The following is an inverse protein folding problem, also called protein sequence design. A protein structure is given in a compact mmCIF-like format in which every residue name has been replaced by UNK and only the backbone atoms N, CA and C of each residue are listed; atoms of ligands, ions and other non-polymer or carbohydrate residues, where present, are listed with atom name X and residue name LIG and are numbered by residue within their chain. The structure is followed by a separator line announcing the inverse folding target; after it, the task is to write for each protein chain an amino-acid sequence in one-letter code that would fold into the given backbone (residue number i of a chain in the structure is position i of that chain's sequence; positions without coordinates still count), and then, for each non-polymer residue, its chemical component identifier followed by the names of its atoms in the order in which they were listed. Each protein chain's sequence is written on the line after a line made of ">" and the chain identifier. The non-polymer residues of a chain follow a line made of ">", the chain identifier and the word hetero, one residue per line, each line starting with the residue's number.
data_IF_734377309201
#
_entry.id   IF_734377309201
#
_cell.length_a   1.000
_cell.length_b   1.000
_cell.length_c   1.000
_cell.angle_alpha   90.00
_cell.angle_beta   90.00
_cell.angle_gamma   90.00
#
_symmetry.space_group_name_H-M   'P 1'
#
loop_
_entity.id
_entity.type
_entity.pdbx_description
1 polymer ?
#
# COMPACT_ATOMS: atom_id res chain seq x y z
N UNK A 1 -18.77 -14.59 -6.74
CA UNK A 1 -20.05 -15.12 -7.70
C UNK A 1 -20.77 -16.39 -6.71
N UNK A 2 -20.97 -16.88 -6.29
CA UNK A 2 -21.81 -17.49 -5.01
C UNK A 2 -22.81 -16.81 -4.71
N UNK A 3 -22.50 -15.76 -3.97
CA UNK A 3 -23.74 -14.66 -3.01
C UNK A 3 -24.65 -13.90 -4.06
N UNK A 4 -24.16 -13.75 -5.40
CA UNK A 4 -24.81 -13.50 -6.23
C UNK A 4 -25.35 -14.52 -6.98
N UNK A 5 -25.25 -15.48 -7.10
CA UNK A 5 -26.02 -16.31 -7.74
C UNK A 5 -27.36 -17.00 -6.90
N UNK A 6 -26.85 -16.41 -5.17
CA UNK A 6 -27.92 -17.90 -4.56
C UNK A 6 -28.47 -16.55 -3.45
N UNK A 7 -28.45 -15.13 -3.49
CA UNK A 7 -28.97 -14.48 -2.44
C UNK A 7 -28.31 -14.43 -1.28
N UNK A 8 -27.18 -14.62 -1.30
CA UNK A 8 -26.18 -15.01 0.00
C UNK A 8 -25.82 -13.63 0.44
N UNK A 9 -25.52 -13.29 1.72
CA UNK A 9 -25.28 -11.65 2.67
C UNK A 9 -24.00 -10.91 1.92
N UNK A 10 -23.37 -11.74 1.49
CA UNK A 10 -21.32 -11.15 0.66
C UNK A 10 -21.93 -10.48 -0.73
N UNK A 11 -23.56 -10.19 -0.87
CA UNK A 11 -23.58 -9.72 -2.55
C UNK A 11 -23.81 -8.18 -2.12
N UNK A 12 -23.84 -7.34 -2.73
CA UNK A 12 -24.70 -5.91 -2.53
C UNK A 12 -24.31 -5.08 -4.19
N UNK A 13 -25.52 -4.20 -4.51
CA UNK A 13 -25.08 -3.41 -5.91
C UNK A 13 -23.99 -2.65 -5.69
N UNK A 14 -24.14 -2.36 -4.17
CA UNK A 14 -23.23 -1.07 -4.50
C UNK A 14 -21.97 -1.45 -4.19
N UNK A 15 -21.41 -3.00 -3.51
CA UNK A 15 -19.84 -3.73 -3.74
C UNK A 15 -19.81 -3.99 -5.44
N UNK A 16 -20.81 -4.35 -6.00
CA UNK A 16 -20.47 -4.84 -7.54
C UNK A 16 -19.74 -3.69 -8.47
N UNK A 17 -20.63 -3.08 -7.76
CA UNK A 17 -20.45 -1.33 -8.80
C UNK A 17 -18.98 -0.61 -8.46
N UNK A 18 -18.92 -1.16 -7.47
CA UNK A 18 -17.22 -0.46 -7.01
C UNK A 18 -16.21 -1.21 -7.42
N UNK A 19 -16.51 -2.30 -7.19
CA UNK A 19 -15.60 -3.56 -7.94
C UNK A 19 -15.25 -3.35 -9.24
N UNK A 20 -16.70 -3.17 -10.41
CA UNK A 20 -16.53 -2.66 -12.16
C UNK A 20 -15.70 -1.40 -11.82
N UNK A 21 -15.86 -0.38 -11.08
CA UNK A 21 -15.07 1.09 -11.04
C UNK A 21 -13.93 0.83 -10.78
N UNK A 22 -12.97 0.44 -10.13
CA UNK A 22 -11.81 -0.30 -9.33
C UNK A 22 -11.02 -1.06 -11.11
N UNK A 23 -11.79 -2.19 -11.50
CA UNK A 23 -11.56 -3.11 -12.18
C UNK A 23 -11.32 -1.87 -13.42
N UNK A 24 -12.14 -1.22 -13.95
CA UNK A 24 -11.79 -0.37 -15.01
C UNK A 24 -10.81 0.40 -15.06
N UNK A 25 -10.40 0.74 -14.08
CA UNK A 25 -9.04 1.49 -14.23
C UNK A 25 -8.15 0.56 -14.67
N UNK A 26 -8.02 -0.18 -14.34
CA UNK A 26 -6.85 -1.30 -14.96
C UNK A 26 -6.93 -1.92 -16.59
N UNK A 27 -8.37 -1.40 -17.45
CA UNK A 27 -9.14 -2.11 -18.31
C UNK A 27 -8.16 -1.15 -19.53
N UNK A 28 -7.76 -2.05 -20.51
CA UNK A 28 -7.51 -1.50 -21.58
C UNK A 28 -8.44 -1.01 -22.64
N UNK A 29 -10.01 -1.22 -22.25
CA UNK A 29 -10.68 -1.28 -23.26
C UNK A 29 -11.54 0.54 -23.09
N UNK A 30 -11.71 1.04 -24.49
CA UNK A 30 -12.08 2.25 -24.37
C UNK A 30 -13.39 2.30 -23.80
N UNK A 31 -14.39 1.22 -24.04
CA UNK A 31 -15.95 1.30 -24.07
C UNK A 31 -16.12 1.87 -22.50
N UNK A 32 -15.38 1.19 -21.32
CA UNK A 32 -15.57 1.73 -20.31
C UNK A 32 -14.66 2.93 -20.15
N UNK A 33 -14.46 4.09 -20.77
CA UNK A 33 -14.35 5.54 -20.59
C UNK A 33 -15.10 6.42 -20.85
N UNK A 34 -15.78 7.40 -20.73
CA UNK A 34 -16.89 8.39 -20.51
C UNK A 34 -16.23 9.19 -21.77
N UNK A 35 -14.68 9.75 -21.80
CA UNK A 35 -13.98 10.07 -22.53
C UNK A 35 -12.94 9.46 -23.58
N UNK A 36 -13.05 9.08 -24.28
CA UNK A 36 -12.34 7.93 -24.86
C UNK A 36 -10.74 8.22 -24.56
N UNK A 37 -10.20 9.37 -24.83
CA UNK A 37 -8.89 10.18 -24.69
C UNK A 37 -8.86 10.35 -23.39
N UNK A 38 -9.30 10.29 -22.46
CA UNK A 38 -8.59 10.34 -20.68
C UNK A 38 -9.39 9.07 -19.79
N UNK A 39 -8.10 8.59 -19.64
CA UNK A 39 -8.11 7.37 -18.66
C UNK A 39 -8.91 7.57 -17.48
N UNK A 40 -8.74 8.56 -16.86
CA UNK A 40 -9.37 8.89 -15.84
C UNK A 40 -10.86 8.66 -15.65
N UNK A 41 -11.53 9.16 -16.91
CA UNK A 41 -12.98 8.76 -17.16
C UNK A 41 -12.96 7.37 -17.09
N UNK A 42 -12.68 6.43 -17.19
CA UNK A 42 -12.79 4.74 -16.68
C UNK A 42 -13.53 4.46 -15.61
N UNK A 43 -15.03 3.68 -16.05
CA UNK A 43 -15.71 3.26 -15.03
C UNK A 43 -16.39 4.70 -14.10
N UNK A 44 -16.48 5.48 -15.04
CA UNK A 44 -17.81 6.46 -14.97
C UNK A 44 -18.81 6.08 -14.16
N UNK A 45 -19.34 5.68 -15.22
CA UNK A 45 -20.77 5.04 -15.06
C UNK A 45 -21.15 3.94 -13.81
N UNK A 46 -20.08 3.34 -13.15
CA UNK A 46 -19.89 2.35 -12.08
C UNK A 46 -20.04 3.19 -11.11
N UNK A 47 -18.54 4.37 -10.84
CA UNK A 47 -18.81 5.28 -10.46
C UNK A 47 -20.22 6.29 -9.87
N UNK A 48 -20.88 6.42 -10.46
CA UNK A 48 -22.04 6.94 -10.44
C UNK A 48 -23.31 6.29 -10.11
N UNK A 49 -23.28 5.29 -10.31
CA UNK A 49 -23.97 4.01 -9.54
C UNK A 49 -23.74 4.06 -8.22
N UNK A 50 -22.55 4.05 -7.65
CA UNK A 50 -22.05 3.63 -6.14
C UNK A 50 -22.50 5.27 -5.55
N UNK A 51 -22.76 6.68 -6.09
CA UNK A 51 -23.25 7.32 -5.54
C UNK A 51 -24.21 7.72 -5.25
N UNK A 52 -25.44 7.02 -6.28
CA UNK A 52 -26.54 7.06 -6.48
C UNK A 52 -27.34 5.92 -5.04
N UNK A 53 -26.29 4.10 -5.12
CA UNK A 53 -27.10 3.81 -3.93
C UNK A 53 -26.30 3.86 -2.62
N UNK A 54 -25.12 4.61 -2.05
CA UNK A 54 -24.76 4.96 -1.08
C UNK A 54 -25.42 5.70 -0.52
N UNK A 55 -26.37 6.63 -0.62
CA UNK A 55 -27.05 7.23 0.15
C UNK A 55 -28.17 6.74 1.33
N UNK A 56 -28.43 5.07 0.66
CA UNK A 56 -29.71 4.23 1.72
C UNK A 56 -28.69 3.33 2.18
N UNK A 57 -27.36 3.24 1.74
CA UNK A 57 -26.51 1.97 2.45
C UNK A 57 -26.03 3.13 3.74
N UNK A 58 -25.93 4.28 3.74
CA UNK A 58 -25.26 4.87 5.29
C UNK A 58 -26.56 4.79 6.36
N UNK A 59 -27.74 4.63 5.97
CA UNK A 59 -28.51 4.16 7.33
C UNK A 59 -28.23 3.13 8.13
N UNK A 60 -27.23 2.15 7.88
CA UNK A 60 -27.18 0.83 8.23
C UNK A 60 -25.90 0.12 7.93
N UNK A 61 -24.78 -0.16 9.04
CA UNK A 61 -23.51 -0.44 8.56
C UNK A 61 -23.47 -1.96 8.12
N UNK A 62 -23.03 -2.14 6.95
CA UNK A 62 -23.03 -3.61 6.01
C UNK A 62 -21.49 -4.02 6.29
N UNK A 63 -21.36 -5.19 6.38
CA UNK A 63 -19.95 -5.56 5.49
C UNK A 63 -19.65 -5.33 4.46
N UNK A 64 -20.45 -5.37 3.28
CA UNK A 64 -20.30 -5.00 1.67
C UNK A 64 -20.08 -3.74 1.73
N UNK A 65 -20.96 -2.82 2.54
CA UNK A 65 -20.78 -1.52 2.64
C UNK A 65 -19.56 -1.04 2.69
N UNK A 66 -18.77 -1.14 3.60
CA UNK A 66 -17.48 -1.79 4.20
C UNK A 66 -16.43 -1.61 2.79
N UNK A 67 -16.40 -3.07 2.28
CA UNK A 67 -15.68 -3.77 1.34
C UNK A 67 -16.13 -2.45 -0.08
N UNK A 68 -17.11 -2.14 -0.41
CA UNK A 68 -16.83 -1.08 -1.41
C UNK A 68 -16.82 0.12 -1.43
N UNK A 69 -17.15 0.98 -0.34
CA UNK A 69 -15.92 1.91 0.24
C UNK A 69 -14.92 1.94 0.65
N UNK A 70 -14.24 0.77 0.98
CA UNK A 70 -12.41 0.46 0.55
C UNK A 70 -12.26 0.36 -0.55
N UNK A 71 -12.96 -0.31 -1.08
CA UNK A 71 -12.65 -0.56 -2.55
C UNK A 71 -12.83 1.10 -3.28
N UNK A 72 -13.49 1.68 -3.20
CA UNK A 72 -13.59 3.37 -3.86
C UNK A 72 -12.72 3.76 -3.59
N UNK A 73 -12.14 4.16 -2.47
CA UNK A 73 -11.23 4.90 -1.35
C UNK A 73 -9.87 4.14 -2.79
N UNK A 74 -9.49 3.44 -2.39
CA UNK A 74 -8.46 2.69 -3.24
C UNK A 74 -7.80 3.09 -4.85
N UNK A 75 -9.94 2.58 -5.48
CA UNK A 75 -9.60 3.21 -7.15
C UNK A 75 -9.51 5.07 -7.23
N UNK A 76 -10.48 5.61 -6.83
CA UNK A 76 -10.11 7.24 -6.41
C UNK A 76 -8.59 7.68 -6.51
N UNK A 77 -7.50 6.64 -5.53
CA UNK A 77 -6.86 6.88 -4.99
C UNK A 77 -5.79 6.82 -6.28
N UNK A 78 -5.71 5.52 -6.81
CA UNK A 78 -4.96 5.12 -8.01
C UNK A 78 -4.53 5.97 -9.06
N UNK A 79 -5.59 6.96 -9.83
CA UNK A 79 -5.20 8.29 -10.61
C UNK A 79 -4.69 9.34 -10.06
N UNK A 80 -4.92 9.50 -8.93
CA UNK A 80 -5.08 11.15 -8.23
C UNK A 80 -6.29 11.90 -8.07
N UNK A 81 -7.41 11.37 -8.49
CA UNK A 81 -8.47 12.23 -9.11
C UNK A 81 -9.14 13.06 -8.09
N UNK A 82 -9.67 12.53 -6.90
CA UNK A 82 -10.31 12.95 -5.61
C UNK A 82 -10.06 12.69 -4.47
N UNK A 83 -8.75 13.29 -3.97
CA UNK A 83 -8.01 12.67 -2.80
C UNK A 83 -8.60 13.00 -1.40
N UNK A 84 -9.63 13.86 -1.74
CA UNK A 84 -10.59 14.47 -0.56
C UNK A 84 -11.74 12.90 -0.70
N UNK A 85 -12.53 12.93 -1.53
CA UNK A 85 -13.89 11.91 -1.74
C UNK A 85 -12.53 10.32 -1.48
N UNK A 86 -11.75 9.97 -1.35
CA UNK A 86 -11.49 8.79 -1.00
C UNK A 86 -11.19 9.32 0.46
N UNK A 87 -10.59 9.98 1.06
CA UNK A 87 -10.77 9.79 2.54
C UNK A 87 -11.70 9.90 2.81
N UNK A 88 -13.21 10.40 2.64
CA UNK A 88 -14.32 10.32 3.26
C UNK A 88 -15.02 9.01 3.36
N UNK A 89 -14.79 8.40 1.90
CA UNK A 89 -15.13 6.68 1.68
C UNK A 89 -14.42 6.17 2.62
N UNK A 90 -12.96 6.15 3.25
CA UNK A 90 -11.88 5.27 4.32
C UNK A 90 -12.50 5.77 5.52
N UNK A 91 -12.94 6.88 5.81
CA UNK A 91 -13.54 7.04 6.98
C UNK A 91 -14.91 7.03 7.18
N UNK A 92 -15.32 6.85 6.38
CA UNK A 92 -17.08 5.77 6.57
C UNK A 92 -16.85 4.88 6.64
N UNK A 93 -16.14 4.08 6.02
CA UNK A 93 -15.62 2.42 5.94
C UNK A 93 -15.62 2.52 7.80
N UNK A 94 -13.91 2.81 7.89
CA UNK A 94 -13.73 3.00 9.64
C UNK A 94 -14.99 3.09 10.70
N UNK A 95 -15.43 3.87 10.15
CA UNK A 95 -16.54 4.28 11.05
C UNK A 95 -17.61 3.01 11.22
N UNK A 96 -18.32 2.36 10.43
CA UNK A 96 -18.69 1.49 9.97
C UNK A 96 -18.20 -0.08 10.84
N UNK A 97 -16.63 0.03 10.48
CA UNK A 97 -15.96 -1.10 11.12
C UNK A 97 -15.74 -1.32 12.71
N UNK A 98 -16.00 0.21 13.30
CA UNK A 98 -16.21 0.17 14.56
C UNK A 98 -17.38 0.09 15.07
N UNK A 99 -18.77 0.22 14.11
CA UNK A 99 -19.88 0.39 14.40
C UNK A 99 -20.25 -1.19 14.67
N UNK A 100 -19.47 -1.92 13.29
CA UNK A 100 -20.37 -3.54 13.50
C UNK A 100 -19.29 -4.40 14.39
N UNK A 101 -18.40 -3.54 15.42
CA UNK A 101 -17.60 -4.17 15.80
C UNK A 101 -16.85 -5.22 15.76
N UNK A 102 -15.83 -5.02 14.66
CA UNK A 102 -14.77 -5.52 13.82
C UNK A 102 -13.32 -5.61 13.91
N UNK A 103 -13.66 -4.25 15.20
CA UNK A 103 -12.28 -3.91 15.41
C UNK A 103 -11.43 -5.11 16.75
N UNK A 104 -12.62 -5.66 17.34
CA UNK A 104 -12.27 -6.38 18.56
C UNK A 104 -12.47 -8.13 17.92
N UNK A 105 -11.72 -8.56 18.21
CA UNK A 105 -12.24 -10.20 18.13
C UNK A 105 -12.38 -10.87 19.18
N UNK A 106 -13.58 -10.77 19.90
CA UNK A 106 -14.20 -11.15 21.20
C UNK A 106 -14.94 -12.75 21.04
N UNK A 107 -14.60 -13.32 21.59
CA UNK A 107 -15.24 -15.28 21.12
C UNK A 107 -16.40 -15.30 21.39
N UNK A 108 -17.42 -14.53 22.33
CA UNK A 108 -18.25 -15.00 23.34
C UNK A 108 -19.40 -13.43 23.25
N UNK A 109 -19.89 -12.40 22.43
CA UNK A 109 -20.69 -11.48 23.10
C UNK A 109 -21.94 -11.93 22.55
N UNK A 110 -22.45 -13.71 22.41
CA UNK A 110 -23.50 -13.73 22.14
C UNK A 110 -23.81 -13.97 20.92
N UNK A 111 -23.37 -13.18 19.89
CA UNK A 111 -23.34 -13.28 18.23
C UNK A 111 -22.62 -14.68 18.09
N UNK A 112 -23.28 -15.73 17.38
CA UNK A 112 -22.30 -16.98 17.05
C UNK A 112 -22.39 -16.53 15.46
N UNK A 113 -21.09 -15.88 14.73
CA UNK A 113 -20.71 -15.89 13.98
C UNK A 113 -19.70 -17.40 12.87
N UNK A 114 -20.08 -17.29 11.80
CA UNK A 114 -19.55 -19.03 10.96
C UNK A 114 -18.28 -18.64 11.33
N UNK A 115 -17.22 -19.79 10.47
CA UNK A 115 -16.01 -19.34 10.44
C UNK A 115 -15.52 -18.48 9.14
N UNK A 116 -16.78 -18.71 7.98
CA UNK A 116 -16.41 -17.74 6.82
C UNK A 116 -16.86 -16.19 7.46
N UNK A 117 -17.54 -15.56 8.33
CA UNK A 117 -17.93 -14.21 8.55
C UNK A 117 -16.80 -14.47 9.57
N UNK A 118 -15.88 -15.02 10.30
CA UNK A 118 -14.86 -14.39 11.26
C UNK A 118 -13.68 -14.02 10.54
N UNK A 119 -13.41 -15.25 9.00
CA UNK A 119 -12.42 -14.87 8.19
C UNK A 119 -12.77 -13.57 7.55
N UNK A 120 -14.01 -13.30 6.65
CA UNK A 120 -14.42 -11.71 6.40
C UNK A 120 -13.95 -10.91 7.01
N UNK A 121 -14.65 -10.87 8.39
CA UNK A 121 -14.42 -9.92 9.29
C UNK A 121 -13.14 -9.24 9.43
N UNK A 122 -12.16 -10.21 9.98
CA UNK A 122 -10.95 -10.25 9.55
C UNK A 122 -9.94 -9.53 8.63
N UNK A 123 -10.05 -10.14 7.56
CA UNK A 123 -9.90 -9.60 6.42
C UNK A 123 -10.45 -8.12 6.03
N UNK A 124 -11.54 -8.05 6.26
CA UNK A 124 -12.05 -6.38 5.63
C UNK A 124 -11.18 -5.13 7.23
N UNK A 125 -11.55 -6.13 8.47
CA UNK A 125 -10.62 -5.25 9.39
C UNK A 125 -9.29 -4.78 8.55
N UNK A 126 -8.48 -6.11 8.65
CA UNK A 126 -6.78 -5.92 8.25
C UNK A 126 -6.25 -5.19 6.86
N UNK A 127 -7.60 -5.32 5.75
CA UNK A 127 -7.60 -4.29 4.63
C UNK A 127 -7.66 -2.78 5.09
N UNK A 128 -8.57 -2.56 5.62
CA UNK A 128 -9.01 -1.20 5.98
C UNK A 128 -8.05 -0.75 7.08
N UNK A 129 -7.34 -1.58 8.00
CA UNK A 129 -6.31 -0.78 9.25
C UNK A 129 -4.70 -0.73 7.94
N UNK A 130 -4.81 -1.97 6.73
CA UNK A 130 -3.45 -1.30 5.40
C UNK A 130 -3.82 0.29 4.74
N UNK A 131 -5.24 -0.19 4.77
CA UNK A 131 -5.28 1.61 3.97
C UNK A 131 -5.45 2.49 4.25
N UNK A 132 -5.81 2.51 6.02
CA UNK A 132 -5.73 3.80 7.00
C UNK A 132 -3.99 4.38 6.61
N UNK A 133 -3.43 3.48 6.89
CA UNK A 133 -1.76 3.76 7.28
C UNK A 133 -0.87 3.93 6.08
N UNK A 134 -1.32 3.13 4.72
CA UNK A 134 -1.22 4.04 3.39
C UNK A 134 -1.48 5.21 2.89
N UNK A 135 -2.61 5.54 2.86
CA UNK A 135 -3.40 6.94 2.84
C UNK A 135 -2.56 7.36 3.36
N UNK A 136 -2.68 7.39 4.91
CA UNK A 136 -2.11 8.51 5.72
C UNK A 136 -0.84 8.66 5.12
N UNK A 137 0.26 8.33 4.93
CA UNK A 137 1.22 8.06 4.71
C UNK A 137 1.58 8.71 3.47
N UNK A 138 1.26 8.41 2.77
CA UNK A 138 0.87 9.56 1.22
C UNK A 138 0.55 10.75 1.24
N UNK A 139 -0.51 11.22 1.69
CA UNK A 139 -1.29 12.20 2.32
C UNK A 139 -0.73 13.34 3.17
N UNK A 140 0.23 12.61 3.91
CA UNK A 140 0.70 13.56 5.42
C UNK A 140 -0.38 13.91 6.09
N UNK A 141 -1.46 12.79 6.25
CA UNK A 141 -2.66 12.64 7.05
C UNK A 141 -2.75 11.96 8.54
N UNK A 142 -3.12 12.51 10.13
CA UNK A 142 -3.32 11.44 10.81
C UNK A 142 -3.67 10.29 10.49
N UNK A 143 -3.25 9.29 11.18
CA UNK A 143 -3.76 7.34 10.91
C UNK A 143 -4.90 7.95 11.85
N UNK A 144 -6.21 7.32 11.21
CA UNK A 144 -7.75 7.35 11.95
C UNK A 144 -7.36 5.84 13.09
N UNK A 145 -7.29 4.38 12.49
CA UNK A 145 -7.37 3.32 13.49
C UNK A 145 -6.41 2.98 14.37
N UNK A 146 -6.31 3.29 15.38
CA UNK A 146 -4.60 3.42 15.98
C UNK A 146 -4.57 1.50 16.57
N UNK A 147 -3.53 1.08 16.35
CA UNK A 147 -3.56 -0.34 17.24
C UNK A 147 -3.81 -0.94 18.57
N UNK A 148 -3.63 0.71 19.13
CA UNK A 148 -4.28 0.85 20.80
C UNK A 148 -5.44 0.18 21.24
N UNK A 149 -6.58 0.52 20.03
CA UNK A 149 -7.81 0.43 20.06
C UNK A 149 -8.41 -0.67 19.71
N UNK A 150 -7.58 -1.57 19.10
CA UNK A 150 -8.00 -2.91 18.63
C UNK A 150 -7.73 -4.08 19.32
N UNK A 151 -8.19 -5.27 19.02
CA UNK A 151 -7.53 -6.51 18.95
C UNK A 151 -8.27 -7.65 18.20
N UNK A 152 -7.80 -7.27 17.28
CA UNK A 152 -7.76 -8.76 16.06
C UNK A 152 -6.45 -9.77 15.49
N UNK A 153 -6.64 -10.35 15.71
CA UNK A 153 -5.40 -11.34 15.34
C UNK A 153 -5.08 -11.44 13.51
N UNK A 154 -3.54 -10.81 13.51
CA UNK A 154 -3.59 -11.44 11.93
C UNK A 154 -3.43 -12.83 12.12
N UNK A 155 -4.34 -13.35 11.60
CA UNK A 155 -4.68 -14.83 11.15
C UNK A 155 -5.60 -14.91 10.51
N UNK A 156 -5.24 -15.29 9.37
CA UNK A 156 -6.30 -16.14 8.01
C UNK A 156 -6.12 -17.42 8.02
N UNK A 157 -7.66 -18.10 7.78
CA UNK A 157 -7.52 -19.85 7.50
C UNK A 157 -7.79 -20.30 6.15
N UNK A 158 -8.46 -19.37 5.77
CA UNK A 158 -8.52 -19.41 4.18
C UNK A 158 -7.22 -19.29 2.89
N UNK A 159 -6.83 -20.37 2.83
CA UNK A 159 -5.19 -19.95 2.17
C UNK A 159 -5.65 -20.39 0.57
N UNK A 160 -7.09 -20.58 0.06
CA UNK A 160 -7.03 -21.24 -1.19
C UNK A 160 -6.49 -20.53 -2.12
N UNK A 161 -6.28 -19.24 -1.99
CA UNK A 161 -5.97 -19.01 -3.41
C UNK A 161 -4.09 -18.08 -2.99
N UNK A 162 -4.15 -19.10 -1.96
CA UNK A 162 -1.87 -18.95 -2.03
C UNK A 162 -1.08 -19.05 -2.77
N UNK A 163 -1.91 -20.78 -3.32
CA UNK A 163 -0.87 -21.37 -4.63
C UNK A 163 -1.54 -21.41 -6.06
N UNK A 164 -2.33 -20.41 -6.17
CA UNK A 164 -3.51 -19.77 -7.34
C UNK A 164 -2.06 -19.42 -8.35
N UNK A 165 -2.04 -20.33 -9.60
CA UNK A 165 -1.50 -20.16 -10.31
C UNK A 165 -1.49 -18.48 -11.39
N UNK A 166 -0.56 -17.01 -10.95
CA UNK A 166 -0.85 -16.14 -11.23
C UNK A 166 -0.27 -15.34 -12.63
N UNK A 167 -1.01 -14.88 -13.18
CA UNK A 167 0.00 -14.19 -14.68
C UNK A 167 -0.87 -13.19 -14.79
N UNK A 168 -0.09 -12.27 -14.94
CA UNK A 168 -0.22 -10.56 -15.54
C UNK A 168 -1.71 -10.50 -16.24
N UNK A 169 -2.51 -9.78 -15.71
CA UNK A 169 -4.11 -9.61 -16.67
C UNK A 169 -3.78 -8.20 -17.09
N UNK A 170 -3.59 -7.45 -16.21
CA UNK A 170 -3.84 -6.09 -16.13
C UNK A 170 -2.26 -5.66 -16.54
N UNK A 171 -1.22 -6.20 -16.11
CA UNK A 171 0.48 -5.51 -15.95
C UNK A 171 1.11 -5.90 -17.21
N UNK A 172 0.76 -6.42 -18.07
CA UNK A 172 1.19 -6.67 -19.18
C UNK A 172 1.99 -6.45 -20.18
N UNK A 173 2.95 -6.50 -20.68
CA UNK A 173 3.62 -5.47 -22.09
C UNK A 173 3.07 -6.40 -23.04
N UNK A 174 2.80 -6.34 -24.76
CA UNK A 174 2.89 -6.84 -25.58
C UNK A 174 3.74 -8.56 -25.15
N UNK A 175 4.68 -8.57 -24.69
CA UNK A 175 5.67 -9.39 -24.82
C UNK A 175 4.95 -10.67 -23.62
N UNK A 176 4.29 -11.66 -24.04
CA UNK A 176 3.87 -12.34 -23.24
C UNK A 176 4.16 -13.78 -22.42
N UNK A 177 5.77 -13.46 -22.20
CA UNK A 177 7.09 -14.36 -21.79
C UNK A 177 6.60 -14.46 -20.14
N UNK A 178 6.25 -13.98 -19.52
CA UNK A 178 5.95 -14.49 -17.99
C UNK A 178 5.41 -15.46 -17.84
N UNK A 179 5.83 -16.57 -16.97
CA UNK A 179 5.83 -18.12 -17.19
C UNK A 179 4.74 -18.20 -16.14
N UNK A 180 4.80 -16.68 -15.36
CA UNK A 180 3.36 -16.91 -14.16
C UNK A 180 4.23 -17.40 -13.06
N UNK A 181 3.33 -16.95 -11.49
CA UNK A 181 4.08 -17.94 -10.29
C UNK A 181 2.64 -18.42 -9.42
N UNK A 182 2.85 -18.86 -8.49
CA UNK A 182 1.86 -19.03 -7.11
C UNK A 182 1.98 -17.31 -7.19
N UNK A 183 0.18 -17.18 -6.53
CA UNK A 183 0.06 -15.79 -6.28
C UNK A 183 0.42 -15.36 -4.81
N UNK A 184 0.27 -15.90 -3.75
CA UNK A 184 1.34 -16.04 -2.27
C UNK A 184 0.31 -15.00 -1.99
N UNK A 185 -0.96 -14.79 -2.55
CA UNK A 185 -1.99 -13.55 -1.78
C UNK A 185 -2.45 -13.25 0.15
N UNK A 186 -2.25 -14.64 0.70
CA UNK A 186 -2.50 -14.61 2.03
C UNK A 186 -1.41 -14.55 2.59
N UNK A 187 -0.01 -15.09 2.33
CA UNK A 187 0.77 -14.83 2.98
C UNK A 187 1.60 -13.07 2.96
N UNK A 188 1.57 -12.80 1.25
CA UNK A 188 1.59 -11.72 0.90
C UNK A 188 0.84 -10.31 2.08
N UNK A 189 -0.24 -10.67 1.80
CA UNK A 189 -1.31 -10.30 2.81
C UNK A 189 -1.05 -9.76 4.37
N UNK A 190 -0.57 -11.02 4.97
CA UNK A 190 -0.29 -11.30 6.24
C UNK A 190 1.35 -10.50 6.33
N UNK A 191 1.97 -10.60 5.81
CA UNK A 191 3.49 -9.85 6.06
C UNK A 191 3.09 -8.23 5.83
N UNK A 192 2.07 -8.09 4.85
CA UNK A 192 1.45 -6.44 4.60
C UNK A 192 0.90 -5.79 6.17
N UNK A 193 0.03 -6.84 6.86
CA UNK A 193 -0.62 -6.34 7.86
C UNK A 193 1.02 -6.30 9.03
N UNK A 194 1.59 -7.26 8.86
CA UNK A 194 2.41 -6.86 9.83
C UNK A 194 3.39 -5.46 9.89
N UNK A 195 3.94 -5.03 8.49
CA UNK A 195 4.08 -4.20 8.18
C UNK A 195 3.13 -2.90 8.60
N UNK A 196 2.19 -3.06 8.27
CA UNK A 196 2.17 -1.57 8.39
C UNK A 196 1.32 -1.70 9.88
N UNK A 197 1.73 -2.11 10.71
CA UNK A 197 1.96 -2.17 12.20
C UNK A 197 2.98 -1.60 12.50
N UNK A 198 4.23 -1.85 11.43
CA UNK A 198 5.33 -0.76 12.03
C UNK A 198 5.43 0.48 11.66
N UNK A 199 4.72 0.30 10.30
CA UNK A 199 4.53 1.79 9.67
C UNK A 199 3.39 2.93 10.87
N UNK A 200 2.54 2.42 11.23
CA UNK A 200 1.58 2.83 12.00
C UNK A 200 2.27 3.78 13.70
N UNK A 201 3.54 2.83 13.93
CA UNK A 201 4.32 3.16 14.97
C UNK A 201 5.22 4.42 14.62
N UNK A 202 5.80 4.50 12.79
CA UNK A 202 6.91 4.86 12.43
C UNK A 202 6.09 6.18 12.50
N UNK A 203 4.62 6.49 12.39
CA UNK A 203 3.77 7.71 11.81
C UNK A 203 3.86 8.20 12.65
N UNK A 204 3.07 7.54 13.90
CA UNK A 204 3.00 7.81 15.31
C UNK A 204 4.01 8.56 16.67
N UNK A 205 5.05 7.86 16.19
CA UNK A 205 6.48 8.37 16.60
C UNK A 205 7.08 9.45 15.86
N UNK A 206 7.55 9.33 14.85
CA UNK A 206 8.16 10.21 13.99
C UNK A 206 7.79 11.07 13.59
N UNK A 207 7.03 11.24 12.95
CA UNK A 207 6.10 12.27 11.92
C UNK A 207 4.81 12.95 12.80
N UNK A 208 4.85 13.12 14.08
CA UNK A 208 3.96 14.37 14.73
C UNK A 208 4.58 15.31 14.75
N UNK A 209 3.68 16.58 14.88
CA UNK A 209 3.95 17.39 15.68
C UNK A 209 4.79 18.10 17.34
N UNK A 210 4.45 16.46 17.62
CA UNK A 210 5.26 16.38 19.33
C UNK A 210 6.65 16.12 19.12
N UNK A 211 7.12 15.38 17.74
CA UNK A 211 8.59 14.57 18.22
C UNK A 211 9.55 16.02 17.72
N UNK A 212 9.44 17.14 17.40
CA UNK A 212 10.20 18.36 17.52
C UNK A 212 10.11 18.54 19.05
N UNK A 213 9.53 18.34 20.18
CA UNK A 213 9.91 18.71 21.50
C UNK A 213 10.66 17.49 22.04
N UNK A 214 11.22 16.37 22.08
CA UNK A 214 12.30 14.96 22.55
C UNK A 214 13.69 15.73 22.27
N UNK A 215 14.23 15.33 23.75
CA UNK A 215 15.40 15.00 24.22
C UNK A 215 16.10 13.93 22.90
N UNK A 216 17.51 14.71 22.25
CA UNK A 216 18.08 13.30 21.28
C UNK A 216 18.50 12.10 21.67
N UNK A 217 18.54 11.64 22.59
CA UNK A 217 18.89 10.26 23.49
C UNK A 217 16.98 9.77 22.82
N UNK A 218 16.10 10.38 23.62
CA UNK A 218 15.10 9.67 23.01
C UNK A 218 14.29 9.30 22.06
N UNK A 219 15.28 10.46 20.73
CA UNK A 219 14.80 10.17 19.42
C UNK A 219 15.74 9.01 18.74
N UNK A 220 16.85 8.47 19.65
CA UNK A 220 17.89 8.12 19.09
C UNK A 220 17.33 6.67 19.72
N UNK A 221 16.85 6.50 20.54
CA UNK A 221 16.71 5.03 21.10
C UNK A 221 14.87 5.10 20.87
N UNK A 222 14.25 5.32 20.25
CA UNK A 222 13.17 5.69 19.26
C UNK A 222 13.67 4.98 18.24
N UNK A 223 14.57 5.26 16.88
CA UNK A 223 15.27 4.82 15.82
C UNK A 223 15.71 3.68 15.99
N UNK A 224 16.02 3.25 16.88
CA UNK A 224 16.77 1.70 17.38
C UNK A 224 15.81 1.16 17.74
N UNK A 225 14.61 1.09 18.04
CA UNK A 225 13.64 0.45 18.40
C UNK A 225 12.64 0.15 16.81
N UNK A 226 12.18 0.77 16.55
CA UNK A 226 11.97 1.10 15.13
C UNK A 226 12.70 0.18 13.99
N UNK A 227 13.62 0.73 14.13
CA UNK A 227 14.59 -0.05 12.86
C UNK A 227 14.80 -1.73 13.44
N UNK A 228 14.72 -2.36 14.86
CA UNK A 228 14.76 -3.59 15.37
C UNK A 228 13.12 -3.98 14.48
N UNK A 229 12.17 -3.55 15.04
CA UNK A 229 10.84 -3.71 14.27
C UNK A 229 10.72 -3.80 12.89
N UNK A 230 11.59 -3.21 11.92
CA UNK A 230 11.67 -3.31 10.65
C UNK A 230 12.48 -4.78 10.52
N UNK A 231 14.03 -4.50 11.08
CA UNK A 231 14.52 -5.92 10.97
C UNK A 231 14.18 -6.97 10.90
N UNK A 232 13.07 -7.07 12.38
CA UNK A 232 12.59 -8.82 12.59
C UNK A 232 11.60 -8.62 11.78
N UNK A 233 10.78 -7.94 11.10
CA UNK A 233 9.58 -7.88 10.33
C UNK A 233 10.15 -8.39 9.27
N UNK A 234 11.18 -7.87 8.55
CA UNK A 234 11.84 -8.25 7.32
C UNK A 234 12.51 -10.16 7.34
N UNK A 235 13.10 -10.51 8.44
CA UNK A 235 13.69 -11.92 8.61
C UNK A 235 12.28 -12.85 9.35
N UNK A 236 10.78 -12.03 9.20
CA UNK A 236 9.86 -13.00 9.38
C UNK A 236 9.29 -13.65 8.57
N UNK A 237 9.69 -13.12 7.12
CA UNK A 237 9.05 -13.36 5.94
C UNK A 237 8.98 -14.69 5.82
N UNK A 238 8.03 -15.45 5.07
CA UNK A 238 8.19 -16.90 4.63
C UNK A 238 9.14 -16.39 3.41
N UNK A 239 9.66 -17.67 3.54
CA UNK A 239 10.77 -18.20 2.33
C UNK A 239 10.52 -18.04 0.76
N UNK A 240 9.33 -18.05 0.63
CA UNK A 240 8.87 -17.97 -0.78
C UNK A 240 8.68 -16.73 -1.10
N UNK A 241 8.38 -15.49 -0.06
CA UNK A 241 8.01 -14.19 -0.63
C UNK A 241 9.88 -13.64 -0.36
N UNK A 242 10.75 -14.36 0.40
CA UNK A 242 11.90 -13.70 -0.17
C UNK A 242 12.51 -13.75 -1.29
N UNK A 243 13.03 -11.76 -1.79
CA UNK A 243 13.29 -12.12 -3.36
C UNK A 243 14.95 -10.76 -3.31
N UNK A 244 15.29 -11.19 -4.23
CA UNK A 244 17.08 -10.35 -4.46
C UNK A 244 16.44 -9.79 -5.72
N UNK A 245 16.79 -8.91 -6.40
CA UNK A 245 16.39 -8.56 -7.52
C UNK A 245 17.77 -9.03 -8.07
N UNK A 246 18.99 -9.01 -7.76
CA UNK A 246 20.06 -9.03 -8.21
C UNK A 246 20.90 -10.89 -8.43
N UNK A 247 19.94 -11.46 -8.04
CA UNK A 247 20.53 -13.30 -7.45
C UNK A 247 18.80 -14.05 -8.15
N UNK A 248 17.63 -13.22 -7.76
CA UNK A 248 16.61 -14.08 -8.45
C UNK A 248 15.93 -14.39 -10.10
N UNK A 249 15.79 -15.69 -10.51
CA UNK A 249 15.67 -15.57 -12.14
C UNK A 249 13.97 -15.35 -12.43
N UNK A 250 13.53 -15.52 -11.63
CA UNK A 250 12.21 -15.47 -11.64
C UNK A 250 11.78 -14.60 -10.84
N UNK A 251 10.69 -13.21 -11.13
CA UNK A 251 10.34 -12.67 -10.60
C UNK A 251 8.78 -12.38 -10.29
N UNK A 252 9.01 -11.93 -8.86
CA UNK A 252 7.68 -12.13 -7.78
C UNK A 252 6.45 -11.67 -8.90
N UNK A 253 4.83 -11.44 -8.55
CA UNK A 253 3.60 -11.22 -8.62
C UNK A 253 4.00 -9.45 -8.50
N UNK A 254 3.11 -8.79 -8.70
CA UNK A 254 3.20 -6.92 -8.35
C UNK A 254 3.53 -6.60 -6.85
N UNK A 255 2.07 -7.44 -6.57
CA UNK A 255 2.06 -7.33 -4.93
C UNK A 255 3.12 -7.32 -3.70
N UNK A 256 3.61 -8.91 -4.22
CA UNK A 256 5.18 -9.54 -3.72
C UNK A 256 6.48 -7.90 -3.71
N UNK A 257 6.35 -7.72 -5.39
CA UNK A 257 7.23 -6.08 -5.70
C UNK A 257 7.01 -5.53 -4.13
N UNK A 258 5.42 -5.07 -4.50
CA UNK A 258 5.25 -4.10 -3.47
C UNK A 258 5.44 -3.91 -2.13
N UNK A 259 5.30 -5.01 -1.71
CA UNK A 259 5.71 -5.47 -0.08
C UNK A 259 6.80 -5.07 0.30
N UNK A 260 7.89 -5.65 -0.60
CA UNK A 260 9.57 -5.28 -0.60
C UNK A 260 9.81 -3.75 -0.81
N UNK A 261 9.25 -3.34 -1.68
CA UNK A 261 9.05 -1.59 -1.66
C UNK A 261 8.83 -0.92 -0.93
N UNK A 262 7.64 -1.33 0.05
CA UNK A 262 6.77 -0.41 0.89
C UNK A 262 7.85 -0.79 2.17
N UNK A 263 8.56 -1.54 2.59
CA UNK A 263 9.70 -1.81 3.52
C UNK A 263 10.90 -1.23 3.17
N UNK A 264 11.82 -0.80 2.17
CA UNK A 264 12.23 0.01 1.74
C UNK A 264 12.13 1.55 2.08
N UNK A 265 10.81 1.87 1.98
CA UNK A 265 10.17 3.05 1.92
C UNK A 265 9.74 3.19 3.17
N UNK A 266 9.53 2.59 4.42
CA UNK A 266 9.39 2.61 5.63
C UNK A 266 10.60 2.90 6.65
N UNK A 267 11.97 2.27 6.03
CA UNK A 267 13.33 2.54 6.23
C UNK A 267 13.71 3.65 6.00
N UNK A 268 13.39 4.11 4.33
CA UNK A 268 13.74 5.95 4.18
C UNK A 268 12.98 6.83 5.02
N UNK A 269 11.63 6.52 5.64
CA UNK A 269 11.07 7.28 5.92
C UNK A 269 11.14 7.41 7.72
N UNK A 270 12.07 6.04 8.33
CA UNK A 270 12.29 5.85 9.41
C UNK A 270 13.77 6.81 9.80
N UNK A 271 14.39 6.45 8.32
CA UNK A 271 16.23 7.48 8.90
C UNK A 271 15.81 8.90 8.14
N UNK A 272 15.44 9.13 7.38
CA UNK A 272 15.22 10.82 7.01
C UNK A 272 15.08 11.88 7.44
N UNK A 273 14.70 11.71 8.51
CA UNK A 273 14.31 12.98 9.82
C UNK A 273 15.14 13.61 10.50
N UNK A 274 16.33 12.16 10.72
CA UNK A 274 17.74 12.19 11.22
C UNK A 274 19.05 12.66 10.45
N UNK A 275 18.65 12.51 9.26
CA UNK A 275 19.31 13.08 8.31
C UNK A 275 20.33 14.64 8.73
N UNK A 276 21.48 15.11 8.43
CA UNK A 276 21.73 16.74 8.64
C UNK A 276 20.90 17.79 8.40
N UNK A 277 20.23 17.71 7.19
CA UNK A 277 18.95 18.72 6.67
C UNK A 277 17.34 18.47 6.87
N UNK A 278 17.42 17.28 7.49
CA UNK A 278 16.03 16.77 8.24
C UNK A 278 15.60 17.38 9.54
N UNK A 279 14.24 17.07 10.01
CA UNK A 279 13.75 17.99 10.96
C UNK A 279 14.24 17.04 12.17
N UNK A 280 14.87 16.22 12.53
CA UNK A 280 15.28 15.47 13.78
C UNK A 280 16.82 15.35 13.92
N UNK A 281 17.51 16.45 13.08
CA UNK A 281 19.09 16.69 13.01
C UNK A 281 19.89 16.89 14.36
N UNK A 282 19.58 16.73 15.47
CA UNK A 282 19.75 17.61 16.99
C UNK A 282 20.50 16.14 17.38
N UNK A 283 20.45 15.15 16.81
CA UNK A 283 21.25 13.74 17.03
C UNK A 283 22.30 13.92 16.86
N UNK A 284 23.37 12.94 16.95
CA UNK A 284 24.94 13.13 17.21
C UNK A 284 25.01 12.46 15.46
N UNK A 285 26.22 12.94 15.31
CA UNK A 285 26.53 13.46 13.69
C UNK A 285 26.77 11.83 13.21
N UNK A 286 27.40 10.55 13.98
CA UNK A 286 27.41 9.41 13.64
C UNK A 286 25.72 9.00 13.52
N UNK A 287 25.07 9.32 14.53
CA UNK A 287 23.44 8.77 13.42
C UNK A 287 23.20 9.58 12.21
N UNK A 288 23.64 10.63 12.54
CA UNK A 288 23.11 11.34 11.30
C UNK A 288 24.15 10.44 9.86
N UNK A 289 24.83 10.33 10.08
CA UNK A 289 25.69 9.96 9.01
C UNK A 289 24.76 8.35 8.34
N UNK A 290 25.31 7.52 9.64
CA UNK A 290 24.29 6.20 9.34
C UNK A 290 23.20 6.49 8.66
N UNK A 291 22.24 7.36 9.17
CA UNK A 291 21.10 7.53 8.22
C UNK A 291 20.68 7.61 6.86
N UNK A 292 21.58 8.07 6.84
CA UNK A 292 22.04 8.97 5.52
C UNK A 292 22.61 7.35 4.62
N UNK A 293 23.34 6.95 4.88
CA UNK A 293 23.81 5.75 4.26
C UNK A 293 22.76 4.66 3.78
N UNK A 294 21.96 4.05 5.63
CA UNK A 294 20.47 3.78 4.99
C UNK A 294 19.79 3.70 4.22
N UNK A 295 19.51 5.08 4.05
CA UNK A 295 18.71 5.85 2.94
C UNK A 295 19.45 6.00 2.05
N UNK A 296 20.45 5.55 1.91
CA UNK A 296 21.14 5.47 0.21
C UNK A 296 20.60 3.91 -0.10
N UNK A 297 21.37 2.98 0.51
CA UNK A 297 21.15 1.57 0.56
C UNK A 297 19.57 1.25 0.28
N UNK A 298 18.71 1.87 0.57
CA UNK A 298 17.02 1.48 0.84
C UNK A 298 17.16 2.33 -0.35
N UNK A 299 17.35 3.47 -1.27
CA UNK A 299 17.00 4.25 -2.38
C UNK A 299 17.16 3.36 -3.45
N UNK A 300 18.75 2.84 -3.45
CA UNK A 300 19.03 1.26 -4.50
C UNK A 300 18.66 0.50 -4.69
N UNK A 301 18.25 -0.14 -3.01
CA UNK A 301 17.59 -1.41 -3.27
C UNK A 301 15.69 -0.89 -3.69
N UNK A 302 15.29 0.14 -3.73
CA UNK A 302 14.02 0.29 -4.47
C UNK A 302 14.50 0.27 -6.03
N UNK A 303 15.42 0.60 -6.61
CA UNK A 303 15.67 1.01 -8.20
C UNK A 303 15.99 -0.60 -8.43
N UNK A 304 17.01 -1.30 -7.53
CA UNK A 304 17.12 -2.23 -8.08
C UNK A 304 15.53 -3.66 -8.48
N UNK A 305 14.83 -2.70 -7.73
CA UNK A 305 13.11 -3.65 -7.50
C UNK A 305 12.52 -2.85 -8.59
N UNK A 306 12.86 -1.35 -8.98
CA UNK A 306 11.87 -1.22 -10.19
C UNK A 306 12.46 -1.66 -11.85
N UNK A 307 14.01 -1.64 -11.60
CA UNK A 307 14.34 -2.67 -12.77
C UNK A 307 14.05 -3.71 -12.94
N UNK A 308 13.56 -4.58 -11.84
CA UNK A 308 12.96 -6.56 -11.81
C UNK A 308 11.44 -6.35 -12.45
N UNK A 309 10.88 -5.38 -12.00
CA UNK A 309 9.71 -5.11 -12.27
C UNK A 309 9.42 -4.79 -13.82
N UNK A 310 9.98 -4.41 -14.26
CA UNK A 310 10.07 -3.42 -15.75
C UNK A 310 10.22 -4.64 -16.73
N UNK A 311 11.69 -5.48 -15.78
CA UNK A 311 11.80 -6.63 -16.43
C UNK A 311 10.65 -7.57 -17.31
N UNK A 312 9.83 -7.92 -16.38
CA UNK A 312 8.52 -8.46 -16.45
C UNK A 312 7.19 -8.25 -16.33
N UNK A 313 7.56 -6.82 -16.05
CA UNK A 313 5.81 -6.24 -16.52
C UNK A 313 6.09 -4.65 -16.71
N UNK A 314 4.69 -4.42 -17.34
CA UNK A 314 4.63 -2.91 -17.85
C UNK A 314 4.59 -1.75 -16.98
N UNK A 315 5.49 -1.16 -16.38
CA UNK A 315 5.60 0.56 -15.52
C UNK A 315 3.88 1.31 -15.88
N UNK A 316 3.73 1.16 -17.15
CA UNK A 316 2.52 2.21 -17.36
C UNK A 316 1.39 1.93 -16.50
N UNK A 317 0.95 0.58 -15.43
CA UNK A 317 0.38 0.30 -14.86
C UNK A 317 0.79 -0.12 -13.26
N UNK A 318 2.17 0.48 -12.82
CA UNK A 318 2.27 -0.20 -11.54
C UNK A 318 1.73 0.39 -10.38
N UNK A 319 1.88 -0.74 -9.50
CA UNK A 319 0.81 -0.39 -8.53
C UNK A 319 1.13 0.90 -8.52
N UNK A 320 0.26 1.79 -6.97
CA UNK A 320 0.66 2.98 -6.48
C UNK A 320 1.99 2.92 -5.78
N UNK A 321 1.84 2.25 -4.91
CA UNK A 321 2.86 1.62 -3.90
C UNK A 321 4.39 1.84 -4.82
N UNK A 322 4.07 1.31 -5.95
CA UNK A 322 5.68 0.86 -6.51
C UNK A 322 5.69 2.33 -6.93
N UNK A 323 5.15 2.98 -7.62
CA UNK A 323 5.07 4.76 -8.35
C UNK A 323 5.63 5.66 -6.76
N UNK A 324 4.96 5.35 -5.62
CA UNK A 324 5.71 5.88 -4.34
C UNK A 324 6.80 6.07 -4.03
N UNK A 325 7.25 4.17 -4.22
CA UNK A 325 8.65 3.81 -3.95
C UNK A 325 9.60 4.54 -4.63
N UNK A 326 9.05 4.68 -5.50
CA UNK A 326 9.68 5.13 -6.75
C UNK A 326 10.55 7.11 -6.36
N UNK A 327 9.33 7.47 -6.25
CA UNK A 327 9.24 9.10 -5.43
C UNK A 327 10.38 9.40 -4.16
N UNK A 328 9.95 8.55 -3.30
CA UNK A 328 10.91 8.28 -2.12
C UNK A 328 12.54 7.83 -2.47
N UNK A 329 12.50 6.87 -2.67
CA UNK A 329 14.32 6.67 -4.15
C UNK A 329 14.56 8.31 -4.85
N UNK A 330 13.87 8.80 -5.37
CA UNK A 330 14.33 10.05 -5.94
C UNK A 330 14.53 11.01 -5.35
N UNK A 331 14.18 10.88 -4.30
CA UNK A 331 13.98 12.24 -3.57
C UNK A 331 15.55 11.93 -2.45
N UNK A 332 15.87 10.94 -2.51
CA UNK A 332 17.34 10.33 -1.94
C UNK A 332 18.07 10.34 -2.52
N UNK A 333 18.24 10.20 -4.02
CA UNK A 333 19.25 10.02 -4.76
C UNK A 333 19.50 11.87 -5.60
N UNK A 334 18.26 12.25 -5.62
CA UNK A 334 18.46 13.57 -5.83
C UNK A 334 19.51 14.68 -4.65
N UNK A 335 19.35 14.12 -3.10
CA UNK A 335 19.51 14.78 -2.24
C UNK A 335 21.48 14.54 -2.19
N UNK A 336 21.53 13.35 -2.95
CA UNK A 336 23.40 12.73 -2.72
C UNK A 336 24.16 13.58 -4.09
N UNK A 337 22.57 13.31 -4.95
CA UNK A 337 23.76 14.40 -6.42
C UNK A 337 23.46 15.91 -5.94
N UNK A 338 23.03 16.80 -4.78
CA UNK A 338 22.96 17.76 -4.73
C UNK A 338 24.23 17.75 -4.14
N UNK A 339 24.70 17.17 -2.74
CA UNK A 339 25.79 17.61 -2.65
C UNK A 339 27.53 16.65 -2.57
N UNK A 340 27.11 16.79 -4.30
CA UNK A 340 28.31 16.46 -4.47
C UNK A 340 29.29 15.31 -4.60
N UNK A 341 28.74 14.04 -4.34
CA UNK A 341 28.71 12.89 -4.12
C UNK A 341 28.39 11.92 -5.66
N UNK A 342 29.00 12.39 -6.63
CA UNK A 342 28.58 12.19 -8.05
C UNK A 342 29.72 10.55 -8.37
N UNK A 343 28.89 9.94 -7.88
CA UNK A 343 29.09 8.28 -9.10
C UNK A 343 28.02 8.70 -10.06
N UNK A 344 28.89 7.91 -11.18
CA UNK A 344 28.10 8.08 -12.50
C UNK A 344 27.06 6.99 -12.43
N UNK A 345 26.71 6.03 -11.25
CA UNK A 345 25.88 5.13 -10.64
C UNK A 345 24.90 5.94 -10.36
N UNK A 346 25.05 7.13 -9.75
CA UNK A 346 24.12 8.02 -9.27
C UNK A 346 23.37 8.58 -9.98
N UNK A 347 24.20 9.15 -11.07
CA UNK A 347 23.73 9.78 -12.01
C UNK A 347 22.54 8.91 -13.12
N UNK A 348 23.05 7.64 -12.93
CA UNK A 348 22.26 6.64 -14.26
C UNK A 348 21.09 6.34 -13.18
N UNK A 349 21.13 6.42 -12.03
CA UNK A 349 19.94 6.13 -10.81
C UNK A 349 19.23 7.14 -11.21
N UNK A 350 19.73 8.68 -10.76
CA UNK A 350 18.75 9.86 -10.89
C UNK A 350 17.96 9.68 -11.92
N UNK A 351 18.78 9.54 -13.62
CA UNK A 351 17.99 9.37 -14.61
C UNK A 351 17.20 8.74 -15.02
N UNK A 352 17.41 7.23 -14.60
CA UNK A 352 16.68 6.30 -14.69
C UNK A 352 15.00 6.61 -13.72
N UNK A 353 15.42 6.70 -12.45
CA UNK A 353 13.68 7.22 -11.63
C UNK A 353 13.42 8.34 -12.28
N UNK A 354 13.87 9.25 -12.50
CA UNK A 354 13.49 10.69 -13.05
C UNK A 354 12.58 10.38 -14.11
N UNK A 355 13.20 9.26 -15.27
CA UNK A 355 12.92 9.24 -16.06
C UNK A 355 11.24 7.86 -16.52
N UNK A 356 11.68 7.18 -15.27
CA UNK A 356 10.13 6.48 -14.68
C UNK A 356 8.92 7.42 -13.85
N UNK A 357 9.61 8.41 -13.20
CA UNK A 357 8.33 9.11 -12.16
C UNK A 357 7.65 10.43 -13.55
N UNK A 358 8.26 10.81 -14.56
CA UNK A 358 7.95 11.14 -16.03
C UNK A 358 6.85 10.50 -16.50
N UNK A 359 7.73 9.14 -16.66
CA UNK A 359 6.52 8.35 -17.89
C UNK A 359 5.37 7.42 -16.75
N UNK A 360 4.99 8.02 -15.47
CA UNK A 360 4.06 7.79 -14.74
C UNK A 360 3.38 8.98 -14.48
N UNK A 361 3.81 10.03 -14.42
CA UNK A 361 3.56 11.38 -14.80
C UNK A 361 2.93 11.66 -16.00
N UNK A 362 3.41 11.63 -16.98
CA UNK A 362 2.65 11.64 -18.09
C UNK A 362 1.50 11.35 -18.37
N UNK A 363 1.69 9.71 -18.04
CA UNK A 363 0.01 8.84 -18.11
C UNK A 363 -1.03 9.32 -17.07
N UNK A 364 -0.47 10.11 -15.95
CA UNK A 364 -1.28 10.66 -14.86
C UNK A 364 -1.85 11.91 -15.40
N UNK A 365 -1.37 12.20 -16.58
CA UNK A 365 -2.37 13.76 -17.37
C UNK A 365 -1.71 14.68 -16.61
N UNK A 366 -0.65 15.25 -16.16
CA UNK A 366 -0.10 16.19 -15.66
C UNK A 366 1.26 16.71 -16.07
#
# INVERSE_FOLDING_TARGET
>A
MRDMACGGPYFAKLLLNAIYFGASKFSPRHDVRKDLNDVRTAGWEFRERVRELLGSALNRSDVTTIQALLVMTNSLFVLGDERSAAWLYAGLAFRMIIDLGMHVDVPDLGRKFSDEDLEIRRRVFWGAFVVDKIQSLYQGRPVTIKESDTLVPIKFLDTYEEFEHWRPFAYSSQSNDYPGSPAYSASTFTSLCRLSVAMSDILGCIYTERSFSQAATELSKMLETLNAKLSAWKESLPTHLIFDPNKSSCIPPPHVLSLHAMYHVLTILLHRPFVADGHLYTTSRSVSVNSFITCASAADSIVALLRAYDRAFTVRRAPYLVSYATYVAATIHARIAANGVTSLMLIAACRHVWLYFERIQRQAGQ
#
